data_IF_446309555503
#
_entry.id   IF_446309555503
#
_cell.length_a   1.000
_cell.length_b   1.000
_cell.length_c   1.000
_cell.angle_alpha   90.00
_cell.angle_beta   90.00
_cell.angle_gamma   90.00
#
_symmetry.space_group_name_H-M   'P 1'
#
loop_
_entity.id
_entity.type
_entity.pdbx_description
1 polymer ?
#
# COMPACT_ATOMS: atom_id res chain seq x y z
N UNK A 1 -29.72 5.07 -6.09
CA UNK A 1 -28.91 5.81 -5.47
C UNK A 1 -27.98 5.36 -4.50
N UNK A 2 -26.80 4.43 -4.63
CA UNK A 2 -25.87 3.64 -3.66
C UNK A 2 -25.17 4.83 -3.38
N UNK A 3 -24.13 4.42 -2.37
CA UNK A 3 -22.67 5.23 -1.70
C UNK A 3 -23.02 6.35 -1.56
N UNK A 4 -22.81 6.85 -0.75
CA UNK A 4 -22.14 8.55 -0.61
C UNK A 4 -21.42 9.30 -1.33
N UNK A 5 -21.91 9.53 -2.50
CA UNK A 5 -21.67 10.79 -3.28
C UNK A 5 -22.14 11.81 -3.18
N UNK A 6 -21.32 12.89 -2.71
CA UNK A 6 -21.86 14.51 -2.62
C UNK A 6 -20.90 15.28 -2.63
N UNK A 7 -21.14 16.36 -3.93
CA UNK A 7 -20.34 17.78 -3.99
C UNK A 7 -20.44 18.63 -2.37
N UNK A 8 -19.10 19.21 -2.07
CA UNK A 8 -18.93 19.56 -0.87
C UNK A 8 -19.80 20.87 -0.43
N UNK A 9 -20.69 21.28 -0.46
CA UNK A 9 -21.26 23.00 -0.65
C UNK A 9 -23.02 22.83 0.20
N UNK A 10 -23.18 21.61 0.95
CA UNK A 10 -24.47 22.30 1.22
C UNK A 10 -24.98 20.82 2.50
N UNK A 11 -24.75 21.21 4.05
CA UNK A 11 -25.13 20.73 4.82
C UNK A 11 -26.28 19.62 5.15
N UNK A 12 -26.07 18.42 4.45
CA UNK A 12 -27.32 17.53 4.55
C UNK A 12 -26.36 16.42 5.28
N UNK A 13 -26.90 15.44 5.84
CA UNK A 13 -26.60 14.38 6.73
C UNK A 13 -25.75 13.54 5.80
N UNK A 14 -24.70 12.87 6.63
CA UNK A 14 -24.24 11.58 5.47
C UNK A 14 -25.05 10.50 5.77
N UNK A 15 -25.20 10.04 4.01
CA UNK A 15 -25.94 8.77 4.21
C UNK A 15 -25.19 7.83 4.92
N UNK A 16 -25.71 7.35 6.37
CA UNK A 16 -25.04 6.34 6.85
C UNK A 16 -24.62 5.16 6.36
N UNK A 17 -23.36 4.47 6.83
CA UNK A 17 -23.33 3.35 6.56
C UNK A 17 -24.16 1.97 6.69
N UNK A 18 -24.35 0.97 5.37
CA UNK A 18 -25.92 0.29 5.86
C UNK A 18 -24.80 -1.22 5.45
N UNK A 19 -24.80 -2.31 6.54
CA UNK A 19 -24.58 -3.54 6.15
C UNK A 19 -24.29 -4.08 4.87
N UNK A 20 -26.12 -4.29 4.38
CA UNK A 20 -27.04 -4.67 2.95
C UNK A 20 -26.16 -3.92 1.93
N UNK A 21 -25.43 -3.02 2.24
CA UNK A 21 -25.35 -2.22 1.13
C UNK A 21 -23.45 -3.18 0.60
N UNK A 22 -22.90 -4.18 1.48
CA UNK A 22 -21.75 -4.56 1.64
C UNK A 22 -21.92 -6.40 1.78
N UNK A 23 -20.92 -6.71 0.79
CA UNK A 23 -20.87 -8.36 1.05
C UNK A 23 -19.19 -9.18 0.93
N UNK A 24 -18.93 -9.85 1.96
CA UNK A 24 -17.87 -10.70 2.25
C UNK A 24 -18.15 -11.30 0.79
N UNK A 25 -16.54 -11.29 -0.14
CA UNK A 25 -15.77 -11.76 -0.85
C UNK A 25 -15.04 -13.12 -0.44
N UNK A 26 -15.28 -13.25 0.81
CA UNK A 26 -14.40 -14.61 1.54
C UNK A 26 -15.05 -14.47 2.64
N UNK A 27 -14.61 -15.82 3.62
CA UNK A 27 -15.67 -16.04 4.70
C UNK A 27 -15.11 -15.55 6.34
N UNK A 28 -13.86 -14.87 6.17
CA UNK A 28 -13.16 -14.51 7.31
C UNK A 28 -12.95 -12.82 7.95
N UNK A 29 -13.99 -12.04 6.48
CA UNK A 29 -13.99 -10.87 6.51
C UNK A 29 -15.22 -9.95 7.14
N UNK A 30 -15.40 -9.03 7.69
CA UNK A 30 -17.06 -8.09 7.76
C UNK A 30 -16.89 -7.33 8.19
N UNK A 31 -18.32 -6.61 7.80
CA UNK A 31 -18.45 -4.70 7.60
C UNK A 31 -19.39 -4.26 8.55
N UNK A 32 -18.90 -3.66 9.51
CA UNK A 32 -19.59 -3.71 10.42
C UNK A 32 -20.29 -1.94 10.39
N UNK A 33 -21.56 -1.65 10.57
CA UNK A 33 -22.13 -0.16 10.70
C UNK A 33 -22.10 0.32 12.39
N UNK A 34 -21.31 1.26 12.70
CA UNK A 34 -21.79 1.50 13.61
C UNK A 34 -21.72 3.23 14.05
N UNK A 35 -23.03 4.25 14.31
CA UNK A 35 -22.99 4.98 14.68
C UNK A 35 -22.32 6.26 13.37
N UNK A 36 -22.40 6.12 12.26
CA UNK A 36 -21.92 6.50 10.89
C UNK A 36 -20.70 6.06 10.10
N UNK A 37 -20.12 5.16 11.07
CA UNK A 37 -19.17 4.42 10.60
C UNK A 37 -19.44 3.45 9.96
N UNK A 38 -18.19 2.76 9.33
CA UNK A 38 -18.11 1.31 8.33
C UNK A 38 -17.13 0.74 8.93
N UNK A 39 -16.82 -0.11 9.66
CA UNK A 39 -15.98 -1.57 10.33
C UNK A 39 -15.71 -2.55 9.55
N UNK A 40 -14.53 -2.11 8.29
CA UNK A 40 -13.81 -3.05 7.94
C UNK A 40 -12.64 -4.32 8.38
N UNK A 41 -13.32 -5.41 9.53
CA UNK A 41 -11.94 -6.04 10.52
C UNK A 41 -12.23 -7.43 9.69
N UNK A 42 -11.44 -8.43 10.57
CA UNK A 42 -11.37 -9.82 10.21
C UNK A 42 -10.38 -10.35 10.64
N UNK A 43 -10.12 -11.61 10.50
CA UNK A 43 -8.12 -11.85 10.43
C UNK A 43 -7.79 -12.37 9.38
N UNK A 44 -6.82 -12.07 8.53
CA UNK A 44 -6.16 -12.41 7.51
C UNK A 44 -4.98 -13.75 7.89
N UNK A 45 -6.00 -15.38 7.72
CA UNK A 45 -4.60 -16.20 7.94
C UNK A 45 -3.74 -16.72 6.52
N UNK A 46 -3.03 -16.93 6.18
CA UNK A 46 -2.02 -16.97 4.97
C UNK A 46 -1.31 -18.73 4.84
N UNK A 47 -1.46 -18.96 6.29
CA UNK A 47 -0.64 -20.42 6.26
C UNK A 47 -1.19 -21.66 5.38
N UNK A 48 -2.89 -21.56 5.19
CA UNK A 48 -3.54 -22.19 4.25
C UNK A 48 -2.96 -22.55 2.94
N UNK A 49 -2.34 -21.55 2.67
CA UNK A 49 -2.25 -21.11 0.89
C UNK A 49 -0.72 -20.57 0.84
N UNK A 50 0.26 -21.34 1.86
CA UNK A 50 1.53 -20.55 1.35
C UNK A 50 1.59 -19.67 1.68
N UNK A 51 2.03 -18.70 2.54
CA UNK A 51 1.63 -17.03 2.52
C UNK A 51 0.89 -16.26 1.35
N UNK A 52 -0.11 -16.76 0.38
CA UNK A 52 -0.83 -16.00 -0.37
C UNK A 52 -2.57 -15.86 0.41
N UNK A 53 -2.68 -14.95 0.73
CA UNK A 53 -4.34 -14.56 0.97
C UNK A 53 -5.11 -13.00 0.97
N UNK A 54 -6.08 -13.07 0.61
CA UNK A 54 -6.68 -11.83 1.18
C UNK A 54 -8.38 -12.18 1.67
N UNK A 55 -8.32 -10.70 2.09
CA UNK A 55 -9.74 -10.87 3.03
C UNK A 55 -10.51 -9.40 2.45
N UNK A 56 -11.71 -9.86 1.35
CA UNK A 56 -12.05 -8.46 0.84
C UNK A 56 -13.69 -8.50 1.13
N UNK A 57 -14.21 -6.85 1.32
CA UNK A 57 -15.69 -6.10 1.37
C UNK A 57 -16.12 -5.25 0.14
N UNK A 58 -17.33 -6.01 -0.63
CA UNK A 58 -17.52 -5.01 -1.99
C UNK A 58 -18.69 -4.96 -1.99
N UNK A 59 -19.30 -3.95 -2.68
CA UNK A 59 -20.29 -3.25 -2.72
C UNK A 59 -21.33 -4.47 -3.34
N UNK A 60 -22.52 -4.75 -2.34
CA UNK A 60 -24.13 -5.30 -3.49
C UNK A 60 -24.59 -5.14 -4.42
N UNK A 61 -25.48 -5.99 -5.26
CA UNK A 61 -25.77 -5.42 -6.48
C UNK A 61 -24.95 -5.94 -7.85
N UNK A 62 -25.85 -6.13 -9.05
CA UNK A 62 -25.08 -6.36 -10.20
C UNK A 62 -25.54 -5.69 -11.26
N UNK A 63 -26.82 -4.34 -11.15
CA UNK A 63 -27.07 -2.95 -11.46
C UNK A 63 -26.75 -1.97 -11.08
N UNK A 64 -25.64 -1.94 -10.16
CA UNK A 64 -25.30 -0.73 -9.84
C UNK A 64 -24.02 0.00 -11.39
N UNK A 65 -24.08 1.18 -11.00
CA UNK A 65 -23.84 2.21 -11.79
C UNK A 65 -23.72 3.29 -11.49
N UNK A 66 -22.34 3.95 -11.32
CA UNK A 66 -22.01 4.97 -11.15
C UNK A 66 -21.13 6.06 -11.56
N UNK A 67 -21.39 7.07 -12.64
CA UNK A 67 -20.98 8.20 -13.38
C UNK A 67 -20.20 8.85 -12.35
N UNK A 68 -18.56 8.57 -12.42
CA UNK A 68 -17.72 9.57 -11.40
C UNK A 68 -16.66 10.35 -12.55
N UNK A 69 -17.31 10.29 -13.92
CA UNK A 69 -16.48 11.02 -14.82
C UNK A 69 -16.16 12.97 -15.17
N UNK A 70 -16.99 13.40 -13.61
CA UNK A 70 -16.58 14.58 -13.53
C UNK A 70 -15.66 15.12 -12.24
N UNK A 71 -15.35 13.92 -11.71
CA UNK A 71 -14.76 13.96 -10.29
C UNK A 71 -13.13 13.90 -10.44
N UNK A 72 -12.08 14.02 -9.73
CA UNK A 72 -10.51 13.70 -9.85
C UNK A 72 -10.10 12.72 -9.29
N UNK A 73 -11.01 12.10 -8.66
CA UNK A 73 -10.28 11.01 -7.89
C UNK A 73 -11.27 10.59 -6.63
N UNK A 74 -11.62 9.73 -5.54
CA UNK A 74 -11.66 9.02 -4.15
C UNK A 74 -11.33 9.24 -3.23
N UNK A 75 -11.93 10.27 -2.12
CA UNK A 75 -11.53 9.89 -0.86
C UNK A 75 -12.00 8.98 0.00
N UNK A 76 -11.35 8.65 1.00
CA UNK A 76 -11.50 7.64 1.93
C UNK A 76 -11.28 8.43 3.03
N UNK A 77 -12.34 9.11 3.83
CA UNK A 77 -12.34 9.00 5.16
C UNK A 77 -12.24 8.61 6.41
N UNK A 78 -11.03 8.46 7.11
CA UNK A 78 -10.40 7.42 7.82
C UNK A 78 -10.83 7.49 9.24
N UNK A 79 -11.62 7.13 9.85
CA UNK A 79 -11.80 7.22 11.77
C UNK A 79 -10.78 6.96 12.40
N UNK A 80 -10.39 5.63 12.20
CA UNK A 80 -9.29 4.72 13.23
C UNK A 80 -9.10 3.48 11.90
N UNK A 81 -7.69 3.24 12.07
CA UNK A 81 -6.74 2.29 11.48
C UNK A 81 -6.17 1.72 11.92
N UNK A 82 -5.92 0.16 12.18
CA UNK A 82 -4.30 -0.63 12.23
C UNK A 82 -3.49 -0.05 11.42
N UNK A 83 -1.92 -0.70 11.35
CA UNK A 83 -0.74 -0.45 10.87
C UNK A 83 -1.22 -1.31 9.71
N UNK A 84 -1.75 -2.04 8.95
CA UNK A 84 -1.89 -2.58 7.88
C UNK A 84 -1.89 -1.59 6.95
N UNK A 85 -1.97 -2.61 5.78
CA UNK A 85 -1.76 -2.20 3.98
C UNK A 85 -3.06 -2.69 3.64
N UNK A 86 -3.83 -1.70 3.04
CA UNK A 86 -5.11 -1.96 2.36
C UNK A 86 -5.41 -1.63 1.13
N UNK A 87 -6.04 -2.12 0.30
CA UNK A 87 -6.33 -2.05 -1.02
C UNK A 87 -7.69 -1.07 -1.44
N UNK A 88 -7.96 -0.26 -1.83
CA UNK A 88 -9.48 0.44 -2.42
C UNK A 88 -9.15 -0.42 -3.88
N UNK A 89 -10.42 -1.14 -4.32
CA UNK A 89 -10.59 -1.56 -5.85
C UNK A 89 -12.10 -0.97 -6.44
N UNK A 90 -11.94 -0.25 -7.94
CA UNK A 90 -13.02 -0.14 -8.43
C UNK A 90 -13.08 -1.31 -9.33
N UNK A 91 -14.28 -1.41 -10.17
CA UNK A 91 -14.40 -2.35 -11.10
C UNK A 91 -15.43 -1.32 -12.21
N UNK A 92 -15.09 -0.85 -13.14
CA UNK A 92 -16.31 -0.43 -14.38
C UNK A 92 -16.84 -1.95 -15.24
N UNK A 93 -16.27 -2.93 -15.35
CA UNK A 93 -17.24 -3.92 -15.83
C UNK A 93 -17.90 -5.25 -14.75
N UNK A 94 -18.50 -5.85 -14.66
CA UNK A 94 -18.98 -7.19 -14.37
C UNK A 94 -19.47 -8.01 -15.23
N UNK A 95 -19.19 -8.60 -15.57
CA UNK A 95 -19.39 -10.56 -16.85
C UNK A 95 -20.38 -10.99 -15.70
N UNK A 96 -21.89 -11.74 -16.15
CA UNK A 96 -22.52 -12.38 -16.09
C UNK A 96 -22.25 -13.74 -15.58
N UNK A 97 -22.82 -14.03 -14.70
CA UNK A 97 -22.14 -15.36 -14.14
C UNK A 97 -21.70 -16.04 -14.70
N UNK A 98 -20.57 -17.15 -14.14
CA UNK A 98 -20.23 -18.20 -15.67
C UNK A 98 -21.96 -19.10 -15.72
N UNK A 99 -22.21 -19.57 -16.74
CA UNK A 99 -23.35 -20.33 -17.03
C UNK A 99 -23.80 -21.80 -16.23
N UNK A 100 -22.06 -22.03 -16.48
CA UNK A 100 -22.05 -23.75 -15.55
C UNK A 100 -22.06 -23.62 -14.49
N UNK A 101 -20.92 -23.32 -13.97
CA UNK A 101 -20.77 -23.38 -12.51
C UNK A 101 -21.38 -22.26 -11.42
N UNK A 102 -22.24 -20.62 -12.19
CA UNK A 102 -22.41 -19.46 -11.38
C UNK A 102 -21.67 -19.20 -10.69
N UNK A 103 -20.35 -19.18 -10.53
CA UNK A 103 -19.71 -18.14 -10.04
C UNK A 103 -19.53 -16.95 -10.85
N UNK A 104 -18.80 -15.91 -9.89
CA UNK A 104 -18.12 -14.91 -10.71
C UNK A 104 -17.28 -15.09 -11.81
N UNK A 105 -17.38 -14.37 -12.90
CA UNK A 105 -16.17 -14.28 -13.42
C UNK A 105 -15.00 -13.00 -13.63
N UNK A 106 -14.10 -13.33 -13.57
CA UNK A 106 -12.93 -12.40 -13.51
C UNK A 106 -12.97 -11.47 -14.28
N UNK A 107 -12.92 -9.71 -13.95
CA UNK A 107 -12.50 -9.16 -14.91
C UNK A 107 -11.14 -8.41 -14.73
N UNK A 108 -11.11 -7.29 -14.65
CA UNK A 108 -10.58 -6.43 -14.74
C UNK A 108 -10.60 -5.71 -13.38
N UNK A 109 -9.72 -5.47 -12.48
CA UNK A 109 -9.69 -4.54 -11.21
C UNK A 109 -8.59 -3.51 -11.15
N UNK A 110 -9.54 -2.45 -10.58
CA UNK A 110 -8.65 -1.11 -10.71
C UNK A 110 -8.12 -1.29 -9.02
N UNK A 111 -6.77 -0.94 -8.78
CA UNK A 111 -6.59 -1.43 -7.10
C UNK A 111 -5.89 -0.18 -6.59
N UNK A 112 -6.10 0.47 -5.83
CA UNK A 112 -5.05 1.59 -5.11
C UNK A 112 -4.76 1.03 -4.05
N UNK A 113 -3.08 0.87 -3.61
CA UNK A 113 -2.29 0.42 -2.49
C UNK A 113 -2.16 1.75 -1.82
N UNK A 114 -2.59 1.49 -0.37
CA UNK A 114 -2.86 2.64 0.53
C UNK A 114 -2.68 1.96 1.95
N UNK A 115 -1.49 2.31 2.67
CA UNK A 115 -1.52 2.19 4.54
C UNK A 115 -1.76 3.90 5.00
N UNK A 116 -2.72 3.40 6.17
CA UNK A 116 -3.17 4.74 6.71
C UNK A 116 -2.24 5.39 7.43
N UNK A 117 -1.53 6.39 7.57
CA UNK A 117 -0.49 7.03 8.32
C UNK A 117 -1.25 8.31 9.42
N UNK A 118 -0.95 7.96 10.54
CA UNK A 118 -1.70 8.83 11.13
C UNK A 118 -1.01 9.96 11.67
N UNK A 119 -0.35 11.31 11.85
CA UNK A 119 0.60 12.16 12.78
C UNK A 119 0.73 11.45 13.98
N UNK A 120 1.87 12.09 14.34
CA UNK A 120 1.96 11.72 15.83
C UNK A 120 1.93 12.21 17.04
N UNK A 121 0.75 13.13 16.45
CA UNK A 121 -0.29 13.95 17.41
C UNK A 121 -1.25 12.95 17.86
N UNK A 122 -1.46 12.31 18.77
CA UNK A 122 -2.16 11.26 19.38
C UNK A 122 -3.54 12.19 19.85
N UNK A 123 -4.16 12.62 19.15
CA UNK A 123 -5.06 13.70 19.74
C UNK A 123 -6.07 13.28 18.10
N UNK A 124 -5.40 13.50 17.17
CA UNK A 124 -6.39 12.62 15.95
C UNK A 124 -6.04 11.69 15.78
N UNK A 125 -7.04 10.26 16.17
CA UNK A 125 -7.44 9.25 15.16
C UNK A 125 -7.92 9.49 13.68
N UNK A 126 -7.28 8.97 12.71
CA UNK A 126 -8.10 8.88 11.44
C UNK A 126 -6.97 10.07 10.40
N UNK A 127 -7.53 9.90 9.15
CA UNK A 127 -6.58 10.69 8.46
C UNK A 127 -7.70 10.63 7.28
N UNK A 128 -7.42 11.52 6.16
CA UNK A 128 -7.46 11.14 4.51
C UNK A 128 -6.63 10.39 3.53
N UNK A 129 -7.40 9.99 2.63
CA UNK A 129 -6.73 8.84 1.74
C UNK A 129 -7.37 9.49 0.16
N UNK A 130 -6.70 10.06 -0.10
CA UNK A 130 -7.07 10.89 -1.90
C UNK A 130 -6.48 9.82 -2.94
N UNK A 131 -7.49 9.19 -3.21
CA UNK A 131 -7.17 7.86 -4.53
C UNK A 131 -7.16 8.49 -5.83
N UNK A 132 -6.14 9.06 -6.42
CA UNK A 132 -6.71 9.64 -7.86
C UNK A 132 -6.32 8.37 -8.78
N UNK A 133 -7.50 9.21 -10.29
CA UNK A 133 -7.56 7.99 -11.18
C UNK A 133 -6.29 7.37 -11.58
N UNK A 134 -5.55 8.33 -12.01
CA UNK A 134 -3.82 7.81 -12.22
C UNK A 134 -3.68 7.10 -11.49
N UNK A 135 -3.78 7.22 -10.24
CA UNK A 135 -3.08 6.07 -8.98
C UNK A 135 -3.72 4.54 -8.74
N UNK A 136 -4.72 4.58 -9.80
CA UNK A 136 -5.66 3.15 -9.96
C UNK A 136 -4.36 2.41 -10.92
N UNK A 137 -4.29 1.00 -10.52
CA UNK A 137 -3.46 0.24 -10.76
C UNK A 137 -4.06 -1.02 -11.94
N UNK A 138 -4.06 -1.33 -12.87
CA UNK A 138 -5.45 -2.66 -13.50
C UNK A 138 -4.49 -3.59 -13.45
N UNK A 139 -5.43 -4.75 -12.76
CA UNK A 139 -4.91 -6.08 -12.39
C UNK A 139 -5.90 -7.15 -12.93
N UNK A 140 -5.79 -7.92 -13.14
CA UNK A 140 -6.58 -9.29 -13.39
C UNK A 140 -5.73 -10.86 -12.82
N UNK A 141 -6.93 -11.23 -11.84
CA UNK A 141 -6.58 -12.31 -11.06
C UNK A 141 -5.01 -11.82 -10.34
N UNK A 142 -5.21 -10.93 -9.37
CA UNK A 142 -3.98 -10.58 -9.00
C UNK A 142 -2.78 -10.35 -9.19
N UNK A 143 -2.85 -9.95 -10.96
CA UNK A 143 -1.11 -9.58 -11.51
C UNK A 143 -1.66 -8.07 -12.20
N UNK A 144 -0.74 -7.23 -11.96
CA UNK A 144 -0.71 -5.94 -12.88
C UNK A 144 -0.89 -6.52 -14.37
N UNK A 145 -1.56 -5.47 -15.42
CA UNK A 145 -2.00 -5.31 -16.65
C UNK A 145 -1.23 -4.12 -16.88
N UNK A 146 -0.05 -4.11 -17.58
CA UNK A 146 0.54 -2.97 -18.13
C UNK A 146 0.24 -2.29 -19.21
N UNK A 147 -1.04 -2.80 -20.48
CA UNK A 147 -1.51 -2.36 -21.19
C UNK A 147 -3.09 -2.34 -21.28
N UNK A 148 -3.75 -2.33 -19.72
CA UNK A 148 -5.51 -2.33 -20.19
C UNK A 148 -5.85 -0.89 -20.59
N UNK A 149 -6.61 -0.75 -21.36
CA UNK A 149 -7.38 0.50 -21.45
C UNK A 149 -7.72 0.90 -20.30
N UNK A 150 -7.92 2.69 -20.35
CA UNK A 150 -8.10 3.23 -19.22
C UNK A 150 -9.61 2.68 -18.57
N UNK A 151 -9.56 3.27 -17.27
CA UNK A 151 -11.04 2.42 -16.64
C UNK A 151 -12.21 3.28 -17.05
N UNK A 152 -13.54 3.29 -17.49
CA UNK A 152 -14.43 3.67 -17.62
C UNK A 152 -14.83 4.16 -16.53
N UNK A 153 -14.78 5.39 -16.05
CA UNK A 153 -15.52 6.18 -14.89
C UNK A 153 -16.84 6.23 -15.13
N UNK A 154 -17.23 6.38 -16.23
CA UNK A 154 -18.91 6.92 -15.96
C UNK A 154 -19.57 5.49 -15.99
N UNK A 155 -19.74 4.42 -15.96
CA UNK A 155 -19.85 2.86 -15.58
C UNK A 155 -19.05 2.37 -14.60
N UNK A 156 -18.84 2.72 -13.10
CA UNK A 156 -18.24 2.25 -12.14
C UNK A 156 -19.33 1.45 -11.84
N UNK A 157 -19.17 -0.14 -11.41
CA UNK A 157 -20.27 -1.14 -11.11
C UNK A 157 -19.97 -1.59 -9.88
N UNK A 158 -19.00 -1.28 -9.35
CA UNK A 158 -18.60 -2.19 -8.13
C UNK A 158 -17.11 -1.18 -7.36
N UNK A 159 -17.52 -1.05 -5.62
CA UNK A 159 -16.46 -0.68 -4.72
C UNK A 159 -15.94 -1.87 -3.84
N UNK A 160 -14.94 -2.05 -3.87
CA UNK A 160 -14.14 -3.07 -2.59
C UNK A 160 -13.46 -2.83 -1.79
N UNK A 161 -13.12 -2.63 -0.66
CA UNK A 161 -11.99 -2.76 0.03
C UNK A 161 -11.44 -3.89 0.48
N UNK A 162 -9.73 -4.23 0.20
CA UNK A 162 -9.45 -5.99 0.81
C UNK A 162 -8.14 -5.07 1.76
N UNK A 163 -7.88 -6.19 2.34
CA UNK A 163 -6.93 -6.53 3.33
C UNK A 163 -5.82 -7.66 2.82
N UNK A 164 -5.02 -7.54 2.03
CA UNK A 164 -4.53 -8.65 0.87
C UNK A 164 -3.06 -9.41 1.86
N UNK A 165 -2.23 -10.27 2.03
CA UNK A 165 -0.73 -10.94 2.24
C UNK A 165 -0.13 -9.71 1.78
N UNK A 166 0.11 -9.65 0.31
CA UNK A 166 1.34 -8.77 0.07
C UNK A 166 2.33 -9.91 -0.05
N UNK A 167 1.81 -11.08 -0.54
CA UNK A 167 2.97 -12.15 -0.48
C UNK A 167 3.67 -13.12 0.67
N UNK A 168 3.06 -12.18 1.97
CA UNK A 168 3.52 -12.83 2.99
C UNK A 168 3.60 -11.83 4.07
N UNK A 169 3.92 -10.62 3.57
CA UNK A 169 4.50 -9.21 4.02
C UNK A 169 3.41 -9.09 5.23
N UNK A 170 2.36 -9.12 5.65
CA UNK A 170 1.18 -9.16 6.09
C UNK A 170 0.14 -10.15 6.28
N UNK A 171 0.17 -10.35 8.09
CA UNK A 171 -1.38 -11.37 7.86
C UNK A 171 -1.48 -11.14 9.90
N UNK A 172 -2.74 -11.78 10.33
CA UNK A 172 -3.58 -11.71 11.54
C UNK A 172 -4.61 -10.64 11.24
N UNK A 173 -4.98 -10.38 12.76
CA UNK A 173 -6.20 -9.39 12.89
C UNK A 173 -5.36 -7.94 12.03
N UNK A 174 -6.82 -7.85 11.44
CA UNK A 174 -6.68 -6.24 10.60
C UNK A 174 -8.47 -5.73 11.32
N UNK A 175 -8.17 -4.09 10.99
CA UNK A 175 -9.37 -3.35 11.40
C UNK A 175 -9.38 -1.99 11.02
N UNK A 176 -10.04 -1.27 9.92
CA UNK A 176 -9.96 -0.01 9.20
C UNK A 176 -11.91 -0.02 9.39
N UNK A 177 -11.30 1.38 9.93
CA UNK A 177 -12.67 2.01 10.10
C UNK A 177 -12.71 3.48 8.95
N UNK A 178 -13.98 3.34 8.47
CA UNK A 178 -14.53 4.59 7.36
C UNK A 178 -15.63 5.28 8.11
N UNK A 179 -15.11 6.87 8.46
CA UNK A 179 -16.60 7.70 7.96
C UNK A 179 -16.77 7.97 6.69
N UNK A 180 -16.38 7.86 5.69
CA UNK A 180 -16.95 7.69 4.14
C UNK A 180 -16.07 7.35 3.36
N UNK A 181 -16.51 7.13 2.00
CA UNK A 181 -16.14 6.71 0.38
C UNK A 181 -16.73 8.11 -0.17
N UNK A 182 -16.03 8.42 -0.74
CA UNK A 182 -16.72 10.02 -1.98
C UNK A 182 -16.12 10.27 -2.64
N UNK A 183 -16.40 10.49 -3.82
CA UNK A 183 -15.60 11.19 -4.93
C UNK A 183 -15.23 12.48 -4.70
N UNK A 184 -14.37 13.15 -5.07
CA UNK A 184 -13.93 14.55 -5.13
C UNK A 184 -13.49 15.41 -6.46
N UNK A 185 -13.97 16.47 -6.23
CA UNK A 185 -14.06 17.03 -7.95
C UNK A 185 -12.50 17.85 -8.13
N UNK A 186 -11.92 18.00 -6.97
CA UNK A 186 -10.97 18.50 -6.91
C UNK A 186 -9.85 17.71 -6.86
N UNK A 187 -8.37 17.39 -6.93
CA UNK A 187 -7.15 16.86 -5.91
C UNK A 187 -7.09 17.71 -5.21
N UNK A 188 -6.76 17.35 -3.65
CA UNK A 188 -6.44 18.13 -2.54
C UNK A 188 -5.25 18.91 -3.50
N UNK A 189 -4.72 20.36 -2.42
CA UNK A 189 -4.06 20.64 -2.98
C UNK A 189 -2.86 20.90 -2.06
N UNK A 190 -1.52 20.76 -2.85
CA UNK A 190 -0.21 20.22 -2.24
C UNK A 190 -0.37 21.69 -1.08
N UNK A 191 0.05 21.65 0.37
CA UNK A 191 0.65 22.45 1.26
C UNK A 191 1.73 23.00 0.66
N UNK A 192 1.83 23.94 -0.10
CA UNK A 192 3.46 23.98 -0.62
C UNK A 192 3.11 24.74 -2.25
N UNK A 193 1.97 25.09 -2.55
CA UNK A 193 1.96 25.70 -4.21
C UNK A 193 1.04 27.21 -3.83
N UNK A 194 1.23 27.73 -2.72
CA UNK A 194 0.82 29.16 -2.54
C UNK A 194 1.62 30.22 -3.41
N UNK A 195 0.98 30.69 -4.82
CA UNK A 195 1.72 31.64 -5.17
C UNK A 195 1.17 32.60 -4.47
N UNK A 196 2.21 33.90 -4.15
CA UNK A 196 2.28 35.13 -3.07
C UNK A 196 1.24 35.56 -3.76
N UNK A 197 -0.12 35.86 -2.78
CA UNK A 197 -0.69 36.67 -3.72
C UNK A 197 -2.57 36.83 -3.33
N UNK A 198 -2.65 36.16 -1.42
CA UNK A 198 -4.31 36.17 -1.07
C UNK A 198 -4.47 36.06 -0.18
N UNK A 199 -3.03 36.55 0.82
CA UNK A 199 -3.63 36.75 2.58
C UNK A 199 -4.51 37.26 2.87
N UNK A 200 -5.56 36.47 3.36
CA UNK A 200 -6.44 36.89 4.43
C UNK A 200 -7.62 36.04 4.70
N UNK A 201 -7.99 35.51 5.75
CA UNK A 201 -9.34 34.63 5.87
C UNK A 201 -9.19 33.19 5.52
N UNK A 202 -8.44 32.35 5.68
CA UNK A 202 -9.05 31.23 5.64
C UNK A 202 -7.58 29.98 7.02
N UNK A 203 -7.68 30.35 7.91
CA UNK A 203 -6.49 30.04 9.57
C UNK A 203 -7.30 28.87 9.93
N UNK A 204 -8.09 27.85 9.05
CA UNK A 204 -8.71 26.58 10.33
C UNK A 204 -9.00 25.28 9.25
N UNK A 205 -7.86 24.80 8.47
CA UNK A 205 -8.23 23.49 8.29
C UNK A 205 -7.12 22.55 7.62
N UNK A 206 -5.83 22.79 7.77
CA UNK A 206 -5.44 22.56 6.73
C UNK A 206 -3.92 21.65 7.10
N UNK A 207 -4.21 20.72 8.03
CA UNK A 207 -3.62 19.55 8.60
C UNK A 207 -3.89 18.20 8.25
N UNK A 208 -5.16 17.49 7.60
CA UNK A 208 -5.85 16.59 8.01
C UNK A 208 -5.23 15.49 6.05
N UNK A 209 -4.66 15.89 5.41
CA UNK A 209 -3.97 15.08 4.38
C UNK A 209 -2.79 14.28 4.74
N UNK A 210 -2.90 13.34 4.13
CA UNK A 210 -1.89 12.42 4.30
C UNK A 210 -1.88 11.94 2.94
N UNK A 211 -0.38 12.33 2.39
CA UNK A 211 -0.35 12.06 0.78
C UNK A 211 0.45 10.65 0.71
N UNK A 212 0.30 9.84 0.26
CA UNK A 212 1.14 8.62 -0.28
C UNK A 212 1.29 8.98 -1.88
N UNK A 213 2.73 8.90 -1.99
CA UNK A 213 3.66 9.10 -2.50
C UNK A 213 3.80 7.60 -3.10
N UNK A 214 3.43 6.79 -4.16
CA UNK A 214 3.33 4.97 -4.41
C UNK A 214 4.60 5.39 -4.45
N UNK A 215 5.74 5.37 -3.63
CA UNK A 215 7.38 4.66 -4.07
C UNK A 215 7.64 3.30 -4.14
N UNK A 216 7.90 2.59 -4.39
CA UNK A 216 8.66 1.30 -4.52
C UNK A 216 9.78 2.03 -4.12
N UNK A 217 10.44 1.74 -2.87
CA UNK A 217 11.50 2.05 -2.44
C UNK A 217 11.97 0.39 -2.80
N UNK A 218 12.76 0.21 -3.78
CA UNK A 218 13.20 -1.21 -3.62
C UNK A 218 14.34 -1.09 -2.83
N UNK A 219 13.88 -2.14 -1.88
CA UNK A 219 14.60 -1.99 -0.16
C UNK A 219 15.56 -3.30 -0.58
N UNK A 220 16.67 -2.95 -1.52
CA UNK A 220 17.40 -3.72 -1.61
C UNK A 220 18.94 -3.76 -1.67
N UNK A 221 19.74 -2.24 -1.50
CA UNK A 221 20.69 -1.81 -1.91
C UNK A 221 21.40 -1.27 -0.62
N UNK A 222 21.12 -1.41 0.26
CA UNK A 222 21.86 -1.18 1.67
C UNK A 222 21.55 -2.39 2.54
N UNK A 223 22.26 -3.31 2.20
CA UNK A 223 22.81 -4.44 2.72
C UNK A 223 23.92 -5.23 2.43
N UNK A 224 24.87 -4.26 1.35
CA UNK A 224 26.10 -4.96 0.76
C UNK A 224 27.50 -4.03 1.05
N UNK A 225 27.09 -2.47 2.28
CA UNK A 225 27.84 -1.62 2.73
C UNK A 225 28.35 -2.19 4.02
N UNK A 226 28.14 -3.72 4.55
CA UNK A 226 28.40 -3.74 6.25
C UNK A 226 29.39 -5.28 5.81
N UNK A 227 29.61 -5.29 5.03
CA UNK A 227 30.52 -7.06 4.36
C UNK A 227 31.48 -6.32 3.53
N UNK A 228 32.09 -4.95 3.50
CA UNK A 228 33.19 -4.37 2.62
C UNK A 228 33.94 -3.46 3.76
N UNK A 229 33.82 -3.57 4.87
CA UNK A 229 34.62 -3.09 5.93
C UNK A 229 35.03 -4.36 7.23
N UNK A 230 35.32 -5.21 7.02
CA UNK A 230 35.82 -6.25 7.54
C UNK A 230 36.79 -7.19 6.98
N UNK A 231 37.43 -6.65 5.45
CA UNK A 231 38.08 -7.05 4.71
C UNK A 231 39.72 -6.12 4.57
N UNK A 232 39.25 -5.15 4.89
CA UNK A 232 40.17 -4.05 4.45
C UNK A 232 41.23 -3.11 5.87
N UNK A 233 40.82 -4.14 6.88
CA UNK A 233 41.60 -3.89 8.44
C UNK A 233 42.83 -5.39 8.51
N UNK A 234 42.74 -6.09 7.75
CA UNK A 234 43.71 -7.48 8.12
C UNK A 234 44.75 -7.09 6.76
N UNK A 235 44.92 -6.42 6.07
CA UNK A 235 45.79 -6.07 5.11
C UNK A 235 46.78 -5.00 5.34
N UNK A 236 47.01 -4.43 6.71
CA UNK A 236 47.56 -3.32 7.34
C UNK A 236 48.77 -3.93 8.17
N UNK A 237 48.52 -4.88 8.49
CA UNK A 237 49.30 -5.33 9.76
C UNK A 237 50.30 -6.32 9.21
N UNK A 238 50.28 -6.71 8.07
CA UNK A 238 50.94 -7.59 7.53
C UNK A 238 52.44 -6.97 6.95
N UNK A 239 52.09 -5.64 6.74
CA UNK A 239 53.19 -5.15 6.03
C UNK A 239 54.21 -4.36 7.36
N UNK A 240 54.33 -4.60 8.23
CA UNK A 240 54.99 -3.99 9.75
C UNK A 240 55.84 -4.99 10.11
N UNK A 241 56.00 -6.12 10.02
CA UNK A 241 56.51 -7.51 10.71
C UNK A 241 57.26 -7.91 9.68
N UNK A 242 57.58 -7.43 8.21
CA UNK A 242 59.02 -7.67 7.17
C UNK A 242 59.93 -6.31 7.47
N UNK A 243 60.12 -5.85 8.41
CA UNK A 243 61.08 -5.01 8.58
C UNK A 243 61.71 -5.17 9.97
N UNK A 244 61.29 -6.20 10.76
CA UNK A 244 62.16 -6.80 12.35
C UNK A 244 63.16 -7.56 12.16
N UNK A 245 63.09 -9.08 10.64
CA UNK A 245 63.28 -10.05 10.72
C UNK A 245 64.66 -9.83 9.77
N UNK A 246 65.61 -8.97 10.00
CA UNK A 246 66.35 -8.42 9.34
C UNK A 246 68.02 -8.16 10.24
N UNK A 247 67.63 -8.55 11.22
CA UNK A 247 69.02 -8.33 12.29
C UNK A 247 69.58 -9.29 13.52
N UNK A 248 69.19 -10.40 13.05
CA UNK A 248 69.85 -11.65 13.81
C UNK A 248 70.69 -12.82 12.64
N UNK A 249 71.35 -13.27 13.17
CA UNK A 249 72.35 -14.61 12.28
C UNK A 249 73.19 -13.46 11.30
N UNK A 250 74.11 -13.32 11.67
CA UNK A 250 75.54 -13.53 10.94
C UNK A 250 75.92 -14.54 11.07
N UNK A 251 76.65 -15.47 9.87
CA UNK A 251 78.21 -16.37 10.00
C UNK A 251 78.22 -17.37 10.12
N UNK A 252 78.80 -18.39 10.15
CA UNK A 252 79.67 -18.86 8.93
C UNK A 252 79.67 -20.22 8.05
N UNK A 253 79.66 -20.65 7.14
CA UNK A 253 80.31 -21.57 6.13
C UNK A 253 80.89 -22.57 6.66
N UNK A 254 80.54 -23.85 6.24
CA UNK A 254 81.70 -24.44 6.01
C UNK A 254 81.30 -26.02 4.97
N UNK A 255 82.63 -26.26 3.67
CA UNK A 255 82.33 -27.36 2.81
C UNK A 255 82.23 -28.57 3.51
N UNK A 256 82.34 -29.86 2.99
CA UNK A 256 82.91 -30.76 2.72
C UNK A 256 81.62 -31.94 1.72
N UNK A 257 82.31 -32.04 0.23
CA UNK A 257 82.92 -32.49 -0.54
C UNK A 257 82.60 -34.10 -0.48
N UNK A 258 82.33 -34.45 -1.59
CA UNK A 258 81.54 -36.05 -2.03
C UNK A 258 82.72 -37.23 -2.07
N UNK A 259 81.78 -38.21 -2.34
CA UNK A 259 82.21 -39.75 -3.35
C UNK A 259 81.61 -40.34 -3.81
N UNK A 260 81.56 -40.75 -4.70
CA UNK A 260 81.01 -41.93 -5.61
C UNK A 260 81.91 -43.69 -5.38
N UNK A 261 81.16 -44.16 -4.66
CA UNK A 261 81.72 -45.77 -5.46
C UNK A 261 79.99 -46.65 -5.24
#
# INVERSE_FOLDING_TARGET
MPLALREAEKSTPYRSWKAEDWTASDDRSFLECHNSTGRFHGNLDIQTLGGAGFASQRTTGEDRSWDLSAYAGIVLDIAEADDKRYTFILKDELLPRNPDNGREQATISWEYDFKPCFGESSLEKGGLVFVPWSGLKPTYRGKEKEHADPINLKTIKRMSIMMRSFFGDQEGPFSLTLRSISAATSSPVEPGRLEQGAARSAASNTNRWTWYRQSFTVSCIIAVAHLRARFACDCTILRTSQQFASSLISSPSKELKGRTE
#
